data_IF_941145197890
#
_entry.id   IF_941145197890
#
_cell.length_a   1.000
_cell.length_b   1.000
_cell.length_c   1.000
_cell.angle_alpha   90.00
_cell.angle_beta   90.00
_cell.angle_gamma   90.00
#
_symmetry.space_group_name_H-M   'P 1'
#
loop_
_entity.id
_entity.type
_entity.pdbx_description
1 polymer ?
#
# COMPACT_ATOMS: atom_id res chain seq x y z
N UNK A 1 -27.70 -29.02 58.64
CA UNK A 1 -29.00 -28.77 59.15
C UNK A 1 -28.94 -27.66 57.95
N UNK A 2 -29.55 -27.20 57.10
CA UNK A 2 -29.71 -25.62 56.73
C UNK A 2 -31.09 -24.99 57.52
N UNK A 3 -31.07 -24.00 56.83
CA UNK A 3 -32.08 -23.62 56.49
C UNK A 3 -32.10 -22.13 55.74
N UNK A 4 -32.90 -22.27 54.52
CA UNK A 4 -34.03 -21.77 53.74
C UNK A 4 -33.68 -19.88 53.57
N UNK A 5 -33.57 -20.12 51.93
CA UNK A 5 -34.51 -19.16 51.54
C UNK A 5 -35.39 -18.06 51.24
N UNK A 6 -34.70 -16.77 50.02
CA UNK A 6 -35.65 -16.37 49.84
C UNK A 6 -35.37 -15.13 48.51
N UNK A 7 -36.18 -15.73 47.55
CA UNK A 7 -36.77 -15.24 46.28
C UNK A 7 -36.83 -13.81 46.52
N UNK A 8 -36.46 -12.99 45.12
CA UNK A 8 -37.34 -11.68 44.94
C UNK A 8 -36.88 -11.75 43.10
N UNK A 9 -38.06 -11.98 42.83
CA UNK A 9 -38.43 -12.25 40.88
C UNK A 9 -38.52 -10.01 40.96
N UNK A 10 -37.71 -9.67 39.71
CA UNK A 10 -38.02 -8.56 38.96
C UNK A 10 -38.23 -8.55 37.76
N UNK A 11 -39.59 -9.33 37.33
CA UNK A 11 -39.55 -9.10 35.56
C UNK A 11 -39.39 -7.70 35.58
N UNK A 12 -39.54 -6.92 34.12
CA UNK A 12 -40.01 -5.91 33.48
C UNK A 12 -39.32 -5.42 32.17
N UNK A 13 -39.87 -5.53 31.08
CA UNK A 13 -40.13 -4.73 30.05
C UNK A 13 -39.04 -4.42 28.93
N UNK A 14 -39.38 -5.87 28.04
CA UNK A 14 -39.31 -6.44 26.84
C UNK A 14 -40.22 -4.81 26.38
N UNK A 15 -39.30 -3.97 25.63
CA UNK A 15 -39.80 -2.76 24.57
C UNK A 15 -39.47 -2.83 23.48
N UNK A 16 -40.54 -3.98 22.53
CA UNK A 16 -40.34 -3.94 21.24
C UNK A 16 -41.01 -2.58 20.66
N UNK A 17 -39.68 -1.64 20.15
CA UNK A 17 -40.18 -0.63 19.19
C UNK A 17 -40.25 -1.34 18.12
N UNK A 18 -41.14 -0.84 17.46
CA UNK A 18 -42.15 -1.24 16.31
C UNK A 18 -40.85 -0.32 15.22
N UNK A 19 -40.39 -0.88 14.19
CA UNK A 19 -39.49 -0.39 13.40
C UNK A 19 -40.11 0.23 12.35
N UNK A 20 -39.98 1.40 12.24
CA UNK A 20 -40.77 2.28 11.19
C UNK A 20 -40.06 2.35 9.73
N UNK A 21 -40.89 1.72 9.30
CA UNK A 21 -40.85 1.27 7.90
C UNK A 21 -40.63 2.65 7.28
N UNK A 22 -39.35 3.31 6.85
CA UNK A 22 -39.48 4.27 5.49
C UNK A 22 -39.96 4.03 4.34
N UNK A 23 -40.88 4.92 4.03
CA UNK A 23 -41.21 4.63 2.45
C UNK A 23 -40.47 5.26 1.70
N UNK A 24 -39.63 4.36 0.50
CA UNK A 24 -38.97 3.97 -0.47
C UNK A 24 -39.56 5.45 -1.54
N UNK A 25 -38.33 6.33 -1.09
CA UNK A 25 -38.60 7.42 -2.27
C UNK A 25 -38.40 6.56 -3.59
N UNK A 26 -39.55 6.68 -4.68
CA UNK A 26 -39.18 6.11 -5.63
C UNK A 26 -38.43 6.97 -6.51
N UNK A 27 -37.28 6.75 -6.91
CA UNK A 27 -36.20 7.26 -8.01
C UNK A 27 -37.31 7.79 -8.69
N UNK A 28 -36.96 9.16 -9.48
CA UNK A 28 -37.67 9.34 -10.99
C UNK A 28 -36.68 8.94 -11.93
N UNK A 29 -38.07 8.28 -12.76
CA UNK A 29 -37.61 7.27 -14.27
C UNK A 29 -36.87 8.88 -14.89
N UNK A 30 -35.43 8.47 -15.35
CA UNK A 30 -34.60 9.24 -15.45
C UNK A 30 -35.01 9.03 -17.75
N UNK A 31 -35.86 10.30 -18.00
CA UNK A 31 -36.30 10.74 -19.70
C UNK A 31 -35.26 9.96 -20.21
N UNK A 32 -35.50 9.43 -21.11
CA UNK A 32 -34.81 8.32 -22.19
C UNK A 32 -34.19 9.65 -23.23
N UNK A 33 -33.26 10.25 -23.40
CA UNK A 33 -33.01 11.01 -24.36
C UNK A 33 -32.51 10.94 -25.54
N UNK A 34 -33.34 11.42 -26.64
CA UNK A 34 -33.35 11.06 -28.15
C UNK A 34 -32.54 10.99 -28.51
N UNK A 35 -31.98 9.60 -29.14
CA UNK A 35 -30.91 9.11 -30.15
C UNK A 35 -30.83 10.35 -31.43
N UNK A 36 -30.09 11.26 -31.41
CA UNK A 36 -29.57 12.21 -32.21
C UNK A 36 -28.60 11.23 -33.27
N UNK A 37 -29.16 10.87 -34.82
CA UNK A 37 -28.49 9.75 -35.64
C UNK A 37 -27.29 10.90 -36.13
N UNK A 38 -26.24 10.10 -36.99
CA UNK A 38 -25.45 10.49 -37.15
C UNK A 38 -26.05 11.69 -38.36
N UNK A 39 -25.69 12.94 -38.83
CA UNK A 39 -25.92 13.60 -40.17
C UNK A 39 -24.74 13.32 -40.97
N UNK A 40 -25.07 12.10 -42.32
CA UNK A 40 -24.18 12.31 -43.32
C UNK A 40 -23.51 13.56 -44.01
N UNK A 41 -22.52 14.13 -43.67
CA UNK A 41 -22.10 15.11 -44.49
C UNK A 41 -21.63 14.64 -46.28
N UNK A 42 -22.35 14.68 -47.17
CA UNK A 42 -21.64 14.63 -48.21
C UNK A 42 -20.20 14.92 -48.57
N UNK A 43 -19.51 14.03 -49.79
CA UNK A 43 -18.44 14.49 -50.50
C UNK A 43 -18.39 15.88 -50.71
N UNK A 44 -16.77 16.55 -50.54
CA UNK A 44 -16.43 17.71 -51.52
C UNK A 44 -14.72 16.95 -51.74
N UNK A 45 -14.80 16.23 -53.24
CA UNK A 45 -13.70 16.42 -53.85
C UNK A 45 -12.77 17.38 -54.11
N UNK A 46 -11.20 17.51 -53.44
CA UNK A 46 -10.20 18.07 -53.69
C UNK A 46 -9.19 17.84 -53.73
N UNK A 47 -8.99 17.87 -55.89
CA UNK A 47 -7.44 17.66 -55.55
C UNK A 47 -6.40 18.06 -54.96
N UNK A 48 -5.71 17.13 -53.97
CA UNK A 48 -4.43 18.18 -53.90
C UNK A 48 -3.58 16.80 -53.96
N UNK A 49 -2.36 17.44 -54.84
CA UNK A 49 -1.01 16.51 -55.72
C UNK A 49 -0.05 15.86 -54.47
N UNK A 50 0.12 14.80 -55.15
CA UNK A 50 0.96 13.86 -54.03
C UNK A 50 2.22 14.66 -54.32
N UNK A 51 2.72 15.20 -53.15
CA UNK A 51 3.82 15.32 -52.40
C UNK A 51 4.19 14.41 -51.73
N UNK A 52 5.79 13.38 -52.19
CA UNK A 52 6.03 12.30 -51.71
C UNK A 52 6.77 12.87 -49.87
N UNK A 53 5.82 12.72 -48.99
CA UNK A 53 5.94 13.13 -47.57
C UNK A 53 7.10 12.19 -47.48
N UNK A 54 8.22 13.41 -46.92
CA UNK A 54 10.02 13.17 -46.63
C UNK A 54 8.91 12.12 -45.23
N UNK A 55 9.87 10.97 -45.47
CA UNK A 55 9.84 9.82 -43.91
C UNK A 55 10.20 11.01 -42.83
N UNK A 56 8.95 11.21 -42.12
CA UNK A 56 9.33 12.43 -40.73
C UNK A 56 9.85 11.29 -39.97
N UNK A 57 11.12 11.29 -39.60
CA UNK A 57 12.23 10.72 -38.53
C UNK A 57 11.74 11.19 -37.37
N UNK A 58 11.33 10.76 -36.68
CA UNK A 58 10.10 10.62 -35.37
C UNK A 58 11.70 10.69 -34.59
N UNK A 59 12.44 11.93 -34.33
CA UNK A 59 13.59 11.78 -33.30
C UNK A 59 13.10 11.74 -32.34
N UNK A 60 12.22 11.48 -31.98
CA UNK A 60 11.43 11.00 -30.57
C UNK A 60 11.75 9.32 -30.84
N UNK A 61 13.02 8.99 -30.60
CA UNK A 61 13.15 7.92 -29.27
C UNK A 61 12.12 7.83 -28.11
N UNK A 62 11.27 7.47 -28.51
CA UNK A 62 10.42 6.96 -27.49
C UNK A 62 10.65 5.56 -27.03
N UNK A 63 11.58 5.41 -26.09
CA UNK A 63 11.82 4.37 -25.41
C UNK A 63 10.32 3.68 -24.55
N UNK A 64 10.16 2.62 -25.61
CA UNK A 64 8.73 2.31 -24.95
C UNK A 64 9.01 2.12 -23.87
N UNK A 65 8.21 2.77 -22.65
CA UNK A 65 8.19 2.12 -20.77
C UNK A 65 7.68 1.09 -21.05
N UNK A 66 8.43 -0.09 -21.54
CA UNK A 66 8.15 -1.34 -21.02
C UNK A 66 8.41 -1.36 -19.52
N UNK A 67 7.72 -1.23 -18.65
CA UNK A 67 7.67 -1.93 -17.18
C UNK A 67 8.37 -3.23 -17.17
N UNK A 68 9.04 -3.22 -16.66
CA UNK A 68 10.04 -4.20 -16.99
C UNK A 68 9.42 -5.44 -16.35
N UNK A 69 8.88 -6.59 -16.87
CA UNK A 69 8.22 -7.72 -16.47
C UNK A 69 8.78 -8.11 -15.06
N UNK A 70 10.10 -8.06 -14.83
CA UNK A 70 11.06 -8.67 -13.66
C UNK A 70 9.94 -7.38 -12.43
N UNK A 71 9.99 -6.38 -12.41
CA UNK A 71 9.68 -4.86 -11.83
C UNK A 71 8.28 -5.36 -11.33
N UNK A 72 7.10 -5.99 -12.17
CA UNK A 72 6.14 -6.01 -11.27
C UNK A 72 6.11 -7.16 -10.79
N UNK A 73 6.79 -8.64 -10.91
CA UNK A 73 7.41 -9.56 -10.35
C UNK A 73 7.95 -9.78 -8.64
N UNK A 74 8.75 -8.50 -8.62
CA UNK A 74 9.32 -8.29 -7.19
C UNK A 74 8.51 -7.55 -6.29
N UNK A 75 8.02 -6.57 -6.94
CA UNK A 75 6.99 -6.19 -5.92
C UNK A 75 5.66 -6.58 -5.95
N UNK A 76 5.41 -7.85 -6.84
CA UNK A 76 4.27 -8.80 -6.50
C UNK A 76 4.71 -9.68 -5.53
N UNK A 77 6.10 -10.41 -5.03
CA UNK A 77 6.22 -11.34 -4.57
C UNK A 77 6.23 -10.98 -3.09
N UNK A 78 6.88 -9.72 -2.80
CA UNK A 78 6.90 -9.38 -1.19
C UNK A 78 5.43 -8.92 -0.82
N UNK A 79 5.05 -8.22 -1.43
CA UNK A 79 3.61 -8.04 -1.81
C UNK A 79 2.60 -8.78 -0.93
N UNK A 80 2.75 -9.87 -2.05
CA UNK A 80 2.16 -11.07 -2.16
C UNK A 80 2.12 -12.03 -0.44
N UNK A 81 3.53 -11.98 -0.25
CA UNK A 81 4.18 -12.76 0.64
C UNK A 81 3.48 -12.64 2.06
N UNK A 82 3.53 -11.10 2.38
CA UNK A 82 2.70 -10.32 3.41
C UNK A 82 1.30 -10.62 3.53
N UNK A 83 0.66 -10.54 2.76
CA UNK A 83 -0.89 -10.33 2.25
C UNK A 83 -1.48 -11.95 2.29
N UNK A 84 -0.52 -12.91 2.03
CA UNK A 84 -0.85 -13.96 2.04
C UNK A 84 -0.81 -15.01 3.40
N UNK A 85 0.12 -14.19 4.42
CA UNK A 85 0.32 -14.32 5.68
C UNK A 85 -0.99 -13.64 6.68
N UNK A 86 -0.68 -11.97 6.38
CA UNK A 86 -2.31 -11.87 6.88
C UNK A 86 -3.25 -12.13 6.49
N UNK A 87 -3.49 -12.75 5.54
CA UNK A 87 -4.76 -13.43 5.27
C UNK A 87 -4.82 -14.57 5.81
N UNK A 88 -3.97 -15.36 5.77
CA UNK A 88 -3.77 -16.78 6.74
C UNK A 88 -3.93 -16.57 7.91
N UNK A 89 -3.42 -15.98 8.81
CA UNK A 89 -3.90 -15.03 9.99
C UNK A 89 -5.04 -14.65 10.90
N UNK A 90 -5.56 -13.86 9.82
CA UNK A 90 -6.82 -13.18 9.71
C UNK A 90 -7.88 -14.45 9.67
N UNK A 91 -8.27 -15.32 8.58
CA UNK A 91 -9.13 -16.72 8.94
C UNK A 91 -8.37 -17.27 10.04
N UNK A 92 -7.39 -17.61 10.54
CA UNK A 92 -7.04 -18.39 11.46
C UNK A 92 -8.03 -18.27 13.10
N UNK A 93 -7.82 -16.40 12.46
CA UNK A 93 -8.64 -16.00 14.04
C UNK A 93 -9.80 -15.25 13.98
N UNK A 94 -10.24 -16.06 12.78
CA UNK A 94 -11.49 -16.11 12.46
C UNK A 94 -12.04 -14.40 12.66
N UNK A 95 -11.15 -13.15 12.39
CA UNK A 95 -11.69 -12.15 12.78
C UNK A 95 -11.96 -11.29 10.98
N UNK A 96 -13.35 -10.38 11.26
CA UNK A 96 -13.78 -10.01 9.83
C UNK A 96 -12.83 -8.80 9.38
N UNK A 97 -13.11 -8.25 8.12
CA UNK A 97 -12.35 -7.38 7.49
C UNK A 97 -12.47 -6.30 8.23
N UNK A 98 -13.68 -5.68 8.83
CA UNK A 98 -14.34 -5.07 9.49
C UNK A 98 -13.05 -5.08 11.06
N UNK A 99 -13.25 -5.48 11.62
CA UNK A 99 -12.32 -5.69 13.07
C UNK A 99 -11.09 -5.25 12.55
N UNK A 100 -10.25 -5.40 11.12
CA UNK A 100 -8.55 -5.26 11.12
C UNK A 100 -8.65 -3.82 10.37
N UNK A 101 -9.68 -3.43 9.64
CA UNK A 101 -9.75 -2.07 9.55
C UNK A 101 -10.05 -1.23 10.53
N UNK A 102 -10.42 -1.19 11.73
CA UNK A 102 -11.18 -0.49 12.48
C UNK A 102 -9.34 -0.64 13.36
N UNK A 103 -8.73 -1.39 13.77
CA UNK A 103 -7.49 -1.60 14.20
C UNK A 103 -6.30 -0.40 13.94
N UNK A 104 -6.31 -0.70 12.23
CA UNK A 104 -5.60 0.31 11.36
C UNK A 104 -5.88 1.74 11.80
N UNK A 105 -7.15 1.82 12.05
CA UNK A 105 -7.68 2.93 12.29
C UNK A 105 -7.23 3.65 13.71
N UNK A 106 -7.25 2.97 14.71
CA UNK A 106 -6.66 2.49 15.64
C UNK A 106 -4.90 3.44 15.35
N UNK A 107 -4.39 2.43 15.09
CA UNK A 107 -3.27 3.11 14.46
C UNK A 107 -2.90 3.86 13.57
N UNK A 108 -3.58 5.03 13.53
CA UNK A 108 -3.41 6.37 12.26
C UNK A 108 -3.95 6.06 10.96
N UNK A 109 -3.34 4.50 10.71
CA UNK A 109 -3.98 4.32 8.95
C UNK A 109 -5.25 4.16 8.54
N UNK A 110 -5.65 4.56 7.80
CA UNK A 110 -6.76 5.12 7.46
C UNK A 110 -7.21 4.23 5.95
N UNK A 111 -7.86 3.16 5.56
CA UNK A 111 -7.93 1.83 5.10
C UNK A 111 -9.44 2.13 4.45
N UNK A 112 -10.21 2.38 3.24
CA UNK A 112 -11.70 2.21 3.31
C UNK A 112 -11.77 0.72 2.65
N UNK A 113 -12.84 0.30 2.63
CA UNK A 113 -13.67 -1.04 2.81
C UNK A 113 -12.89 -1.80 1.32
N UNK A 114 -13.20 -1.02 0.53
CA UNK A 114 -12.84 -1.81 -1.25
C UNK A 114 -11.09 -1.98 -1.38
N UNK A 115 -11.10 -0.61 -0.52
CA UNK A 115 -8.95 -0.02 -0.15
C UNK A 115 -8.43 -1.77 0.22
N UNK A 116 -8.95 -1.99 1.32
CA UNK A 116 -8.46 -2.94 1.98
C UNK A 116 -8.50 -4.25 1.44
N UNK A 117 -10.32 -5.04 0.77
CA UNK A 117 -10.78 -5.51 0.27
C UNK A 117 -9.37 -5.66 -1.35
N UNK A 118 -9.27 -4.62 -2.11
CA UNK A 118 -8.00 -4.69 -3.23
C UNK A 118 -7.10 -5.25 -2.68
N UNK A 119 -6.49 -4.50 -1.49
CA UNK A 119 -5.19 -5.14 -0.79
C UNK A 119 -5.16 -7.04 -0.51
N UNK A 120 -6.14 -7.24 0.27
CA UNK A 120 -6.32 -8.98 0.37
C UNK A 120 -6.35 -9.25 -0.58
N UNK A 121 -6.87 -8.86 -2.02
CA UNK A 121 -6.64 -9.62 -3.13
C UNK A 121 -5.71 -9.49 -4.23
N UNK A 122 -4.44 -8.81 -3.60
CA UNK A 122 -3.67 -8.62 -4.14
C UNK A 122 -3.47 -7.53 -5.61
N UNK A 123 -4.58 -6.78 -5.59
CA UNK A 123 -5.30 -5.81 -6.86
C UNK A 123 -4.36 -4.68 -6.39
N UNK A 124 -4.25 -4.36 -5.16
CA UNK A 124 -3.59 -3.08 -4.69
C UNK A 124 -2.34 -2.96 -4.25
N UNK A 125 -0.51 -2.68 -4.40
CA UNK A 125 0.19 -2.56 -3.51
C UNK A 125 0.09 -2.39 -2.36
N UNK A 126 0.55 -2.48 -1.43
CA UNK A 126 0.73 -1.96 0.24
C UNK A 126 1.71 -0.85 0.33
N UNK A 127 1.20 0.33 1.29
CA UNK A 127 2.29 1.14 1.68
C UNK A 127 2.91 0.90 2.89
N UNK A 128 4.12 1.29 3.09
CA UNK A 128 5.23 1.22 4.22
C UNK A 128 3.98 1.14 5.72
N UNK A 129 3.47 2.08 5.84
CA UNK A 129 2.37 2.09 7.01
C UNK A 129 1.60 1.20 7.00
N UNK A 130 0.72 0.78 6.02
CA UNK A 130 -0.26 -0.07 5.85
C UNK A 130 0.52 -1.26 5.96
N UNK A 131 1.73 -1.68 5.91
CA UNK A 131 1.83 -3.28 6.05
C UNK A 131 2.86 -3.01 7.47
N UNK A 132 3.51 -1.80 7.68
CA UNK A 132 3.84 -1.91 9.70
C UNK A 132 2.51 -2.62 10.29
N UNK A 133 1.56 -1.23 10.62
CA UNK A 133 0.17 -1.38 11.12
C UNK A 133 -0.30 -3.00 11.27
N UNK A 134 -0.61 -3.75 9.79
CA UNK A 134 -0.61 -4.92 9.77
C UNK A 134 0.47 -5.93 10.21
N UNK A 135 1.52 -5.79 10.73
CA UNK A 135 2.09 -6.51 10.80
C UNK A 135 2.03 -6.70 12.16
N UNK A 136 1.93 -5.36 13.38
CA UNK A 136 1.85 -5.43 14.27
C UNK A 136 -0.10 -5.87 14.49
N UNK A 137 -0.92 -5.87 13.98
CA UNK A 137 -2.08 -6.18 14.23
C UNK A 137 -1.93 -7.93 14.63
N UNK A 138 -1.38 -8.43 13.42
CA UNK A 138 -0.89 -10.27 13.32
C UNK A 138 -0.12 -10.75 14.01
N UNK A 139 0.86 -9.64 14.73
CA UNK A 139 2.14 -10.13 15.40
C UNK A 139 2.76 -11.25 14.37
N UNK A 140 3.25 -10.77 13.30
CA UNK A 140 3.97 -10.85 11.98
C UNK A 140 5.37 -10.13 12.18
N UNK A 141 6.21 -10.99 12.05
CA UNK A 141 7.72 -10.28 12.32
C UNK A 141 7.55 -10.13 10.70
N UNK A 142 8.22 -8.63 10.64
CA UNK A 142 8.73 -7.97 9.10
C UNK A 142 9.92 -8.80 8.35
N UNK A 143 10.71 -9.05 9.47
CA UNK A 143 12.13 -10.51 8.95
C UNK A 143 11.23 -11.34 8.17
N UNK A 144 10.30 -12.39 8.90
CA UNK A 144 9.75 -13.22 7.72
C UNK A 144 9.19 -12.73 6.26
N UNK A 145 8.98 -11.70 6.01
CA UNK A 145 8.64 -10.92 5.12
C UNK A 145 9.83 -10.82 4.31
N UNK A 146 10.91 -10.90 4.60
CA UNK A 146 12.51 -10.26 4.14
C UNK A 146 12.49 -11.55 2.71
N UNK A 147 12.87 -11.08 1.52
CA UNK A 147 13.13 -12.03 0.36
C UNK A 147 14.21 -12.91 1.41
N UNK A 148 14.02 -14.31 0.91
CA UNK A 148 15.42 -15.26 1.52
C UNK A 148 16.49 -14.80 0.70
N UNK A 149 17.72 -15.22 1.27
CA UNK A 149 19.04 -14.82 0.49
C UNK A 149 19.41 -16.17 -0.51
N UNK A 150 18.29 -17.49 -0.40
CA UNK A 150 18.38 -18.84 -1.37
C UNK A 150 17.67 -18.25 -2.75
N UNK A 151 16.90 -17.04 -2.14
CA UNK A 151 16.41 -16.02 -3.78
C UNK A 151 16.62 -14.90 -3.88
N UNK A 152 18.10 -14.75 -3.37
CA UNK A 152 18.89 -13.41 -3.33
C UNK A 152 19.92 -13.67 -2.83
N UNK A 153 20.99 -13.99 -3.54
CA UNK A 153 21.82 -15.48 -2.22
C UNK A 153 22.81 -14.99 -1.16
N UNK A 154 22.57 -15.39 0.05
CA UNK A 154 23.55 -16.29 1.05
C UNK A 154 23.80 -14.43 1.77
N UNK A 155 22.95 -14.06 3.14
CA UNK A 155 24.08 -13.64 4.44
C UNK A 155 23.37 -13.36 5.78
N UNK A 156 24.00 -13.60 6.48
CA UNK A 156 23.33 -13.74 8.21
C UNK A 156 23.41 -12.46 9.05
N UNK A 157 22.15 -12.20 10.42
CA UNK A 157 23.10 -12.27 11.48
C UNK A 157 21.59 -12.29 12.18
N UNK A 158 21.79 -12.62 13.05
CA UNK A 158 20.63 -12.68 14.78
C UNK A 158 20.87 -11.03 15.68
N UNK A 159 19.81 -10.92 16.26
CA UNK A 159 19.16 -10.74 17.56
C UNK A 159 17.90 -10.15 17.18
N UNK A 160 17.72 -10.81 18.55
CA UNK A 160 16.00 -10.30 19.23
C UNK A 160 15.66 -9.43 20.09
N UNK A 161 14.58 -8.62 19.73
CA UNK A 161 14.00 -8.19 21.26
C UNK A 161 12.96 -7.13 21.14
N UNK A 162 11.43 -7.66 20.18
CA UNK A 162 10.03 -7.21 19.92
C UNK A 162 9.10 -6.60 20.88
N UNK A 163 9.27 -5.42 22.00
CA UNK A 163 8.42 -4.42 22.41
C UNK A 163 7.44 -3.31 21.85
N UNK A 164 6.53 -3.80 21.53
CA UNK A 164 5.57 -3.20 20.58
C UNK A 164 5.38 -1.67 20.27
N UNK A 165 5.24 -1.42 19.30
CA UNK A 165 5.49 -0.43 18.55
C UNK A 165 4.25 0.45 18.05
N UNK A 166 4.14 1.82 17.86
CA UNK A 166 3.74 2.83 17.42
C UNK A 166 3.48 3.27 16.25
N UNK A 167 2.59 2.85 15.10
CA UNK A 167 2.89 3.31 13.54
C UNK A 167 2.99 4.93 13.31
N UNK A 168 2.88 5.94 13.80
CA UNK A 168 2.57 7.07 13.74
C UNK A 168 3.54 7.65 13.61
N UNK A 169 4.55 8.37 12.33
CA UNK A 169 5.30 8.58 11.99
C UNK A 169 6.63 8.01 11.56
N UNK A 170 6.97 6.26 11.62
CA UNK A 170 7.78 5.72 11.06
C UNK A 170 8.32 5.56 9.74
N UNK A 171 7.23 6.28 8.52
CA UNK A 171 7.53 6.23 7.47
C UNK A 171 8.62 7.65 7.18
N UNK A 172 7.63 8.47 8.04
CA UNK A 172 8.80 9.82 7.53
C UNK A 172 9.78 9.64 8.49
N UNK A 173 10.21 9.32 9.82
CA UNK A 173 11.64 9.03 10.30
C UNK A 173 12.49 8.65 8.73
N UNK A 174 12.02 7.18 8.47
CA UNK A 174 12.92 6.50 7.22
C UNK A 174 13.11 7.31 6.19
N UNK A 175 11.94 7.91 5.73
CA UNK A 175 12.40 8.90 4.57
C UNK A 175 13.33 10.39 4.85
N UNK A 176 13.90 10.54 5.83
CA UNK A 176 14.33 11.47 6.68
C UNK A 176 16.13 10.92 6.55
N UNK A 177 15.94 9.55 7.30
CA UNK A 177 16.97 9.03 7.33
C UNK A 177 17.51 8.38 5.66
N UNK A 178 17.07 8.13 4.75
CA UNK A 178 17.17 7.84 3.10
C UNK A 178 17.80 8.95 2.92
N UNK A 179 17.35 10.08 3.46
CA UNK A 179 17.37 11.51 2.50
C UNK A 179 19.41 12.22 3.24
N UNK A 180 19.08 11.90 4.39
CA UNK A 180 20.68 12.18 5.04
C UNK A 180 21.76 10.93 4.58
N UNK A 181 21.22 9.94 4.65
CA UNK A 181 22.49 9.11 4.19
C UNK A 181 23.23 9.31 2.45
N UNK A 182 21.75 9.48 2.15
CA UNK A 182 21.84 9.90 0.68
C UNK A 182 23.08 11.00 0.65
N UNK A 183 22.65 12.21 0.84
CA UNK A 183 23.56 13.53 1.29
C UNK A 183 25.09 12.81 1.81
N UNK A 184 25.25 12.73 3.52
CA UNK A 184 26.38 12.18 3.60
C UNK A 184 27.40 11.30 2.42
N UNK A 185 26.89 10.48 1.68
CA UNK A 185 27.41 9.69 0.93
C UNK A 185 27.60 10.41 -0.50
N UNK A 186 27.11 11.71 -0.86
CA UNK A 186 27.42 12.76 -1.89
C UNK A 186 26.25 12.59 -2.82
N UNK A 187 25.64 11.17 -2.56
CA UNK A 187 24.78 10.83 -4.21
C UNK A 187 23.81 11.56 -4.14
N UNK A 188 23.55 12.33 -5.75
CA UNK A 188 22.93 12.73 -6.32
C UNK A 188 21.35 12.08 -6.34
N UNK A 189 20.13 12.43 -6.22
CA UNK A 189 18.98 11.55 -6.56
C UNK A 189 18.89 10.69 -7.77
N UNK A 190 19.66 11.10 -8.82
CA UNK A 190 19.72 10.35 -10.04
C UNK A 190 20.97 9.11 -9.79
N UNK A 191 21.61 9.12 -8.82
CA UNK A 191 22.31 8.49 -8.69
C UNK A 191 21.53 7.42 -7.84
N UNK A 192 21.21 7.67 -6.78
CA UNK A 192 20.17 6.74 -6.32
C UNK A 192 19.43 5.84 -7.23
N UNK A 193 18.56 7.12 -7.76
CA UNK A 193 17.57 6.24 -8.56
C UNK A 193 17.94 5.15 -9.43
N UNK A 194 19.25 5.51 -9.96
CA UNK A 194 20.15 4.54 -10.81
C UNK A 194 20.57 3.33 -10.18
N UNK A 195 21.57 3.49 -8.96
CA UNK A 195 21.21 2.18 -7.39
C UNK A 195 20.15 1.37 -7.68
N UNK A 196 18.85 2.01 -7.26
CA UNK A 196 18.10 1.24 -7.12
C UNK A 196 17.30 0.39 -8.24
N UNK A 197 17.33 1.14 -9.49
CA UNK A 197 16.93 0.31 -10.83
C UNK A 197 17.95 -0.73 -10.90
N UNK A 198 19.46 -0.60 -10.81
CA UNK A 198 20.52 -1.51 -11.36
C UNK A 198 20.57 -2.80 -10.38
N UNK A 199 20.41 -2.69 -9.20
CA UNK A 199 20.82 -3.40 -7.83
C UNK A 199 19.44 -3.81 -7.19
N UNK A 200 18.28 -3.37 -7.47
CA UNK A 200 17.00 -3.91 -7.20
C UNK A 200 15.79 -3.83 -8.16
N UNK A 201 15.90 -3.51 -9.50
CA UNK A 201 14.79 -3.53 -10.60
C UNK A 201 13.64 -2.56 -10.49
N UNK A 202 14.28 -1.79 -9.32
CA UNK A 202 13.32 -0.47 -9.23
C UNK A 202 12.94 0.53 -10.00
N UNK A 203 11.75 0.62 -10.74
CA UNK A 203 11.45 2.38 -11.29
C UNK A 203 11.55 3.49 -10.92
N UNK A 204 12.34 3.42 -9.67
CA UNK A 204 12.71 5.12 -9.42
C UNK A 204 12.91 5.68 -10.00
N UNK A 205 12.25 6.94 -10.43
CA UNK A 205 12.57 7.93 -11.26
C UNK A 205 13.19 9.14 -9.73
N UNK A 206 13.98 9.72 -10.57
CA UNK A 206 14.34 11.16 -10.15
C UNK A 206 13.39 11.69 -9.03
N UNK A 207 12.35 12.09 -9.89
CA UNK A 207 11.36 12.99 -9.48
C UNK A 207 10.06 11.68 -8.28
N UNK A 208 10.13 10.53 -8.28
CA UNK A 208 10.00 9.56 -7.48
C UNK A 208 10.55 9.76 -5.94
N UNK A 209 11.84 9.83 -5.98
CA UNK A 209 12.85 9.45 -4.83
C UNK A 209 12.64 11.31 -4.39
N UNK A 210 12.84 12.45 -4.85
CA UNK A 210 12.28 13.50 -4.75
C UNK A 210 11.01 13.70 -4.04
N UNK A 211 9.90 13.21 -4.52
CA UNK A 211 8.48 13.59 -3.57
C UNK A 211 8.14 12.41 -2.39
N UNK A 212 8.80 11.32 -2.53
CA UNK A 212 9.01 10.43 -0.86
C UNK A 212 9.66 11.38 0.04
N UNK A 213 11.23 11.72 -0.34
CA UNK A 213 11.98 12.86 0.62
C UNK A 213 11.32 13.85 1.21
N UNK A 214 10.34 14.58 0.02
CA UNK A 214 9.43 15.91 0.39
C UNK A 214 8.62 15.25 1.21
N UNK A 215 8.10 14.38 1.77
CA UNK A 215 6.88 13.58 2.15
C UNK A 215 5.66 13.59 1.25
N UNK A 216 6.01 14.08 -0.03
CA UNK A 216 4.46 14.38 -1.13
C UNK A 216 4.10 12.59 -1.54
N UNK A 217 4.79 12.14 -1.43
CA UNK A 217 4.67 10.51 -1.78
C UNK A 217 4.87 9.71 -0.63
N UNK A 218 4.44 8.85 -0.14
CA UNK A 218 4.00 7.49 0.95
C UNK A 218 4.87 6.99 0.41
N UNK A 219 5.92 6.17 1.20
CA UNK A 219 7.11 5.37 0.49
C UNK A 219 6.43 4.24 0.86
N UNK A 220 6.38 3.25 -0.39
CA UNK A 220 6.09 2.09 -0.30
C UNK A 220 6.95 1.08 0.44
N UNK A 221 6.33 -0.12 0.34
CA UNK A 221 6.93 -1.35 1.43
C UNK A 221 8.38 -1.87 0.65
N UNK A 222 8.25 -2.06 -0.42
CA UNK A 222 9.33 -2.53 -1.60
C UNK A 222 10.41 -1.38 -1.56
N UNK A 223 9.80 -0.25 -1.79
CA UNK A 223 11.05 0.94 -2.10
C UNK A 223 11.53 1.49 -0.75
N UNK A 224 11.09 1.04 0.35
CA UNK A 224 11.83 1.44 1.71
C UNK A 224 12.52 0.21 1.99
N UNK A 225 12.29 -0.74 1.65
CA UNK A 225 13.63 -2.17 2.09
C UNK A 225 14.46 -2.50 0.80
N UNK A 226 14.61 -2.00 -0.68
CA UNK A 226 14.98 -1.74 -1.08
C UNK A 226 16.49 -0.57 -1.22
N UNK A 227 15.72 0.74 -0.94
CA UNK A 227 16.53 2.34 -0.39
C UNK A 227 17.37 1.83 0.62
N UNK A 228 17.15 1.13 1.68
CA UNK A 228 17.58 1.09 2.79
C UNK A 228 18.47 -0.43 2.67
N UNK A 229 18.44 -1.35 1.94
CA UNK A 229 19.51 -2.18 1.35
C UNK A 229 20.79 -1.30 0.61
N UNK A 230 20.50 -0.48 -0.47
CA UNK A 230 21.24 0.13 -0.87
C UNK A 230 22.03 1.43 0.06
N UNK A 231 21.49 1.88 0.47
CA UNK A 231 21.93 2.97 1.67
C UNK A 231 22.13 2.42 2.98
N UNK A 232 22.72 0.68 3.04
CA UNK A 232 22.85 -0.03 4.15
C UNK A 232 22.29 0.87 5.54
N UNK A 233 21.22 0.80 5.58
CA UNK A 233 20.25 1.58 6.70
C UNK A 233 19.46 0.36 7.27
N UNK A 234 19.70 0.41 8.53
CA UNK A 234 19.01 -0.84 9.27
C UNK A 234 17.66 -0.35 9.24
N UNK A 235 16.51 -0.70 8.74
CA UNK A 235 15.40 -0.47 8.54
C UNK A 235 14.68 -0.75 10.77
N UNK A 236 15.19 -1.46 11.07
CA UNK A 236 14.70 -1.98 12.62
C UNK A 236 15.20 -0.75 13.56
N UNK A 237 16.39 -0.26 13.30
CA UNK A 237 16.56 1.15 13.81
C UNK A 237 15.19 1.99 14.26
N UNK A 238 14.82 2.47 12.87
CA UNK A 238 13.54 3.62 12.68
C UNK A 238 12.34 2.80 13.11
N UNK A 239 12.26 1.14 13.48
CA UNK A 239 11.11 0.44 13.75
C UNK A 239 10.68 0.25 15.05
N UNK A 240 11.78 0.71 15.60
CA UNK A 240 11.82 0.34 17.07
C UNK A 240 10.84 2.01 18.14
N UNK A 241 10.24 1.28 19.15
CA UNK A 241 10.03 2.53 20.27
C UNK A 241 11.23 3.48 20.25
N UNK A 242 10.53 4.61 19.95
CA UNK A 242 11.43 5.32 20.31
C UNK A 242 11.88 5.75 21.84
N UNK A 243 11.43 5.61 22.77
CA UNK A 243 11.67 5.75 23.92
C UNK A 243 11.74 4.68 24.72
N UNK A 244 12.65 3.79 25.51
CA UNK A 244 12.49 3.19 26.73
C UNK A 244 13.96 3.54 27.09
N UNK A 245 13.88 5.17 27.48
CA UNK A 245 14.96 6.04 28.17
C UNK A 245 16.07 5.33 28.84
N UNK A 246 17.45 6.25 28.24
CA UNK A 246 17.65 6.20 29.35
C UNK A 246 18.28 6.26 30.37
N UNK A 247 18.73 5.93 31.29
CA UNK A 247 18.34 5.74 32.82
C UNK A 247 19.62 5.68 32.94
#
# INVERSE_FOLDING_TARGET
MAPSSMTRRSSAHDQHRPRRRHPRRRRPRRLRRPRVGPLRRHLAQSHHRHHPRRPQMDRTRGIPMTTNKDEQQLRTIVDNNLLRTIRKRRYEANKPQEWVRSQLRTLGVHLGKSAYAKLERGERGISFDEAIALSMIFDISLDSLRPTPSEVDSLSNDSEDPSVVHPIAVAEVITAAIRDERIERGWSMSELAKAARDGYSLPLHTTTIQRIENGERDLRMAEAFALAQILKIDLEKYIGPRNAKEE
#
